data_IF_541789260871
#
_entry.id   IF_541789260871
#
_cell.length_a   1.000
_cell.length_b   1.000
_cell.length_c   1.000
_cell.angle_alpha   90.00
_cell.angle_beta   90.00
_cell.angle_gamma   90.00
#
_symmetry.space_group_name_H-M   'P 1'
#
loop_
_entity.id
_entity.type
_entity.pdbx_description
1 polymer ?
#
# COMPACT_ATOMS: atom_id res chain seq x y z
N UNK A 1 -27.67 -7.77 -0.68
CA UNK A 1 -26.74 -8.85 0.30
C UNK A 1 -26.47 -10.27 -1.06
N UNK A 2 -26.00 -10.35 -2.06
CA UNK A 2 -25.69 -11.16 -2.96
C UNK A 2 -25.12 -12.55 -2.05
N UNK A 3 -23.83 -12.21 -1.28
CA UNK A 3 -22.98 -13.12 -0.61
C UNK A 3 -23.09 -13.22 0.75
N UNK A 4 -23.93 -14.08 2.02
CA UNK A 4 -24.32 -14.05 3.12
C UNK A 4 -23.14 -14.29 4.19
N UNK A 5 -22.00 -14.80 3.73
CA UNK A 5 -20.90 -14.78 4.46
C UNK A 5 -19.90 -13.70 4.88
N UNK A 6 -19.80 -13.22 6.23
CA UNK A 6 -18.41 -11.64 6.16
C UNK A 6 -17.54 -12.22 5.74
N UNK A 7 -17.32 -13.45 6.10
CA UNK A 7 -15.69 -13.99 5.78
C UNK A 7 -15.51 -14.17 3.91
N UNK A 8 -16.47 -14.83 3.50
CA UNK A 8 -16.49 -14.79 1.94
C UNK A 8 -16.23 -13.61 1.10
N UNK A 9 -16.49 -12.29 1.66
CA UNK A 9 -16.67 -11.01 1.28
C UNK A 9 -15.46 -10.30 1.41
N UNK A 10 -14.79 -10.62 2.60
CA UNK A 10 -13.43 -10.39 3.31
C UNK A 10 -12.56 -11.19 2.54
N UNK A 11 -12.80 -12.38 1.65
CA UNK A 11 -11.59 -13.02 0.75
C UNK A 11 -11.57 -12.23 -0.79
N UNK A 12 -12.87 -12.01 -0.86
CA UNK A 12 -13.47 -11.55 -2.08
C UNK A 12 -12.63 -9.92 -2.49
N UNK A 13 -13.13 -9.26 -1.27
CA UNK A 13 -12.10 -8.08 -1.33
C UNK A 13 -10.51 -8.09 -0.96
N UNK A 14 -10.08 -9.35 -0.46
CA UNK A 14 -8.72 -9.05 -0.84
C UNK A 14 -8.11 -9.46 -2.32
N UNK A 15 -8.83 -10.23 -3.20
CA UNK A 15 -8.27 -10.40 -4.36
C UNK A 15 -8.71 -9.33 -5.20
N UNK A 16 -9.73 -8.42 -4.87
CA UNK A 16 -10.17 -7.70 -5.91
C UNK A 16 -9.21 -6.40 -5.50
N UNK A 17 -9.04 -5.93 -4.19
CA UNK A 17 -8.62 -5.25 -3.52
C UNK A 17 -6.90 -5.54 -4.62
N UNK A 18 -5.85 -6.79 -4.39
CA UNK A 18 -4.82 -7.07 -4.78
C UNK A 18 -4.69 -7.04 -6.54
N UNK A 19 -5.79 -6.88 -7.32
CA UNK A 19 -5.95 -7.14 -8.38
C UNK A 19 -6.08 -5.97 -9.28
N UNK A 20 -7.04 -5.34 -8.39
CA UNK A 20 -7.15 -3.37 -8.67
C UNK A 20 -5.55 -2.56 -8.66
N UNK A 21 -4.93 -3.10 -7.34
CA UNK A 21 -3.82 -2.10 -6.75
C UNK A 21 -2.76 -2.75 -8.03
N UNK A 22 -2.45 -4.39 -8.24
CA UNK A 22 -1.60 -5.12 -9.05
C UNK A 22 -1.77 -4.13 -10.65
N UNK A 23 -2.69 -3.83 -11.05
CA UNK A 23 -3.69 -3.03 -12.50
C UNK A 23 -3.01 -1.93 -12.61
N UNK A 24 -2.89 -0.96 -11.15
CA UNK A 24 -2.85 0.44 -11.03
C UNK A 24 -1.72 0.11 -10.67
N UNK A 25 -0.36 -0.65 -10.51
CA UNK A 25 1.02 -0.82 -10.19
C UNK A 25 1.46 -0.76 -11.61
N UNK A 26 0.94 -1.37 -12.53
CA UNK A 26 1.04 -1.46 -14.00
C UNK A 26 1.09 -0.39 -14.84
N UNK A 27 0.19 0.14 -14.12
CA UNK A 27 -0.07 1.65 -15.18
C UNK A 27 0.67 2.38 -14.63
N UNK A 28 1.00 2.56 -13.33
CA UNK A 28 1.90 3.71 -12.60
C UNK A 28 2.94 3.08 -13.53
N UNK A 29 3.23 2.08 -13.32
CA UNK A 29 5.04 1.55 -13.43
C UNK A 29 5.23 1.60 -14.90
N UNK A 30 4.50 1.85 -15.69
CA UNK A 30 5.27 2.07 -17.51
C UNK A 30 5.66 3.55 -17.21
N UNK A 31 5.47 4.47 -17.06
CA UNK A 31 5.96 5.33 -17.50
C UNK A 31 7.04 6.00 -16.28
N UNK A 32 6.96 5.30 -14.80
CA UNK A 32 7.59 5.89 -13.72
C UNK A 32 8.76 5.00 -14.06
N UNK A 33 8.81 4.03 -14.71
CA UNK A 33 10.33 3.12 -14.38
C UNK A 33 11.42 3.38 -15.82
N UNK A 34 10.56 4.00 -16.43
CA UNK A 34 11.43 4.99 -17.55
C UNK A 34 12.35 5.86 -16.95
N UNK A 35 11.96 7.05 -15.63
CA UNK A 35 12.76 7.53 -15.16
C UNK A 35 14.40 6.79 -14.05
N UNK A 36 14.85 7.74 -13.92
CA UNK A 36 15.80 7.30 -13.30
C UNK A 36 16.19 8.24 -12.49
N UNK A 37 17.07 7.77 -10.83
CA UNK A 37 17.55 8.41 -10.18
C UNK A 37 16.67 9.04 -9.26
N UNK A 38 16.58 10.61 -9.07
CA UNK A 38 15.68 11.20 -7.92
C UNK A 38 14.05 11.78 -8.88
N UNK A 39 14.37 11.63 -9.98
CA UNK A 39 13.03 12.33 -10.82
C UNK A 39 12.44 10.90 -10.85
N UNK A 40 12.86 9.61 -10.07
CA UNK A 40 11.84 8.15 -10.34
C UNK A 40 11.27 8.58 -8.73
N UNK A 41 11.73 9.06 -7.89
CA UNK A 41 11.45 9.02 -6.56
C UNK A 41 10.25 10.27 -6.24
N UNK A 42 10.50 11.92 -6.80
CA UNK A 42 9.37 12.78 -6.91
C UNK A 42 8.13 12.19 -7.69
N UNK A 43 8.46 11.62 -9.07
CA UNK A 43 7.15 11.43 -9.60
C UNK A 43 6.19 10.65 -8.66
N UNK A 44 6.91 9.18 -8.03
CA UNK A 44 6.17 8.27 -7.73
C UNK A 44 5.47 9.15 -6.62
N UNK A 45 5.81 9.77 -5.73
CA UNK A 45 5.32 10.82 -5.02
C UNK A 45 4.42 11.51 -5.17
N UNK A 46 4.58 12.10 -6.35
CA UNK A 46 3.64 12.87 -7.50
C UNK A 46 2.47 12.07 -7.56
N UNK A 47 2.35 11.11 -8.49
CA UNK A 47 1.51 9.60 -8.44
C UNK A 47 0.48 9.66 -7.46
N UNK A 48 1.30 9.29 -6.29
CA UNK A 48 0.96 9.51 -4.90
C UNK A 48 -0.33 9.94 -4.31
N UNK A 49 0.17 11.51 -4.55
CA UNK A 49 -0.80 12.78 -4.07
C UNK A 49 -1.83 13.02 -4.95
N UNK A 50 -1.32 12.64 -6.31
CA UNK A 50 -2.65 12.85 -7.71
C UNK A 50 -3.36 11.55 -7.18
N UNK A 51 -3.34 10.62 -6.69
CA UNK A 51 -3.93 9.67 -6.90
C UNK A 51 -5.52 9.95 -4.90
N UNK A 52 -4.43 10.09 -4.52
CA UNK A 52 -5.28 10.54 -2.69
C UNK A 52 -6.03 11.45 -3.30
N UNK A 53 -5.67 12.74 -3.98
CA UNK A 53 -6.37 13.65 -3.84
C UNK A 53 -7.81 13.61 -5.24
N UNK A 54 -7.63 12.60 -5.88
CA UNK A 54 -8.40 12.00 -6.82
C UNK A 54 -9.82 11.17 -6.20
N UNK A 55 -9.01 10.55 -5.59
CA UNK A 55 -10.11 9.81 -4.32
C UNK A 55 -11.16 10.97 -3.61
N UNK A 56 -10.23 11.47 -2.58
CA UNK A 56 -11.14 13.27 -2.37
C UNK A 56 -11.98 13.83 -2.59
N UNK A 57 -12.25 13.60 -4.17
CA UNK A 57 -12.62 14.00 -4.92
C UNK A 57 -14.17 13.15 -5.75
N UNK A 58 -13.78 12.23 -5.70
CA UNK A 58 -14.47 11.27 -6.05
C UNK A 58 -15.81 10.76 -5.10
N UNK A 59 -16.80 10.60 -5.68
CA UNK A 59 -18.11 10.31 -5.40
C UNK A 59 -18.87 9.07 -6.15
N UNK A 60 -18.65 8.15 -5.55
CA UNK A 60 -19.40 6.54 -6.42
C UNK A 60 -20.87 6.43 -5.22
N UNK A 61 -21.67 6.14 -6.14
CA UNK A 61 -22.55 5.11 -5.83
C UNK A 61 -23.18 4.30 -6.60
N UNK A 62 -24.02 3.83 -5.91
CA UNK A 62 -24.93 2.31 -7.08
C UNK A 62 -26.15 2.45 -6.39
N UNK A 63 -26.86 2.37 -7.28
CA UNK A 63 -28.17 2.06 -7.70
C UNK A 63 -28.77 0.78 -8.38
N UNK A 64 -30.55 0.69 -8.43
CA UNK A 64 -30.93 -0.42 -9.09
C UNK A 64 -30.61 -0.30 -10.98
N UNK A 65 -29.76 0.97 -11.03
CA UNK A 65 -30.01 1.42 -12.66
C UNK A 65 -27.80 1.17 -13.05
N UNK A 66 -27.37 0.95 -11.85
CA UNK A 66 -25.73 0.51 -12.12
C UNK A 66 -25.14 1.19 -11.22
N UNK A 67 -23.85 1.70 -11.65
CA UNK A 67 -22.97 2.50 -10.89
C UNK A 67 -22.74 4.33 -11.58
N UNK A 68 -23.36 5.12 -10.24
CA UNK A 68 -22.77 6.37 -10.59
C UNK A 68 -21.99 7.35 -9.91
N UNK A 69 -20.78 8.00 -11.12
CA UNK A 69 -20.07 8.54 -10.44
C UNK A 69 -20.52 10.21 -10.45
N UNK A 70 -19.37 11.16 -9.40
CA UNK A 70 -19.16 12.55 -9.60
C UNK A 70 -18.36 12.79 -9.11
N UNK A 71 -17.61 14.13 -9.30
CA UNK A 71 -16.56 14.66 -9.05
C UNK A 71 -17.03 16.12 -8.25
N UNK A 72 -18.55 16.17 -7.77
CA UNK A 72 -18.83 17.47 -7.48
C UNK A 72 -19.61 17.19 -5.94
N UNK A 73 -20.50 16.80 -5.89
CA UNK A 73 -21.27 16.04 -4.45
C UNK A 73 -22.61 14.94 -4.78
N UNK A 74 -22.55 14.59 -3.75
CA UNK A 74 -23.60 13.43 -3.39
C UNK A 74 -24.89 13.12 -4.26
N UNK A 75 -25.37 14.62 -4.03
CA UNK A 75 -27.01 15.02 -5.27
C UNK A 75 -26.50 14.94 -6.46
N UNK A 76 -25.30 15.15 -7.09
CA UNK A 76 -25.25 15.43 -8.23
C UNK A 76 -24.65 13.58 -9.01
N UNK A 77 -24.96 12.75 -7.69
CA UNK A 77 -25.07 11.74 -8.48
C UNK A 77 -26.38 10.80 -9.05
N UNK A 78 -27.41 11.59 -9.35
CA UNK A 78 -28.35 11.58 -9.83
C UNK A 78 -29.14 10.33 -9.08
N UNK A 79 -29.44 9.33 -8.76
CA UNK A 79 -29.28 8.60 -7.35
C UNK A 79 -31.11 8.41 -7.22
N UNK A 80 -31.59 6.82 -7.31
CA UNK A 80 -32.79 7.19 -6.98
C UNK A 80 -32.87 6.88 -5.17
N UNK A 81 -33.78 6.44 -5.03
CA UNK A 81 -34.53 6.73 -2.99
C UNK A 81 -33.62 5.43 -2.56
N UNK A 82 -33.56 4.44 -3.50
CA UNK A 82 -32.75 2.90 -3.04
C UNK A 82 -31.29 3.19 -3.24
N UNK A 83 -30.67 4.13 -3.93
CA UNK A 83 -29.05 4.43 -4.01
C UNK A 83 -28.17 4.39 -2.82
N UNK A 84 -27.20 3.55 -2.59
CA UNK A 84 -26.23 3.22 -1.36
C UNK A 84 -25.29 4.33 -2.19
N UNK A 85 -24.25 4.84 -1.51
CA UNK A 85 -23.97 6.04 -1.64
C UNK A 85 -22.31 5.21 -1.05
N UNK A 86 -21.09 4.40 -2.26
CA UNK A 86 -20.05 3.63 -1.45
C UNK A 86 -18.99 4.40 -1.03
N UNK A 87 -18.62 5.82 -1.83
CA UNK A 87 -17.32 6.50 -1.54
C UNK A 87 -17.82 7.69 -1.73
N UNK A 88 -18.16 8.40 -0.42
CA UNK A 88 -17.95 9.89 0.06
C UNK A 88 -17.05 10.94 -0.60
N UNK A 89 -16.04 10.96 -1.48
CA UNK A 89 -15.20 12.01 -1.46
C UNK A 89 -14.52 11.99 -0.21
N UNK A 90 -13.99 12.85 0.18
CA UNK A 90 -13.35 13.47 1.25
C UNK A 90 -13.62 12.82 2.99
N UNK A 91 -14.98 12.00 3.10
CA UNK A 91 -15.39 11.45 4.35
C UNK A 91 -14.87 9.81 3.83
N UNK A 92 -14.40 9.68 2.35
CA UNK A 92 -14.14 8.66 1.93
C UNK A 92 -15.11 7.10 2.11
N UNK A 93 -14.74 5.90 2.44
CA UNK A 93 -15.76 4.54 2.88
C UNK A 93 -15.65 4.76 4.00
N UNK A 94 -16.97 4.34 4.48
CA UNK A 94 -18.23 4.60 5.70
C UNK A 94 -19.20 3.28 6.16
N UNK A 95 -18.80 2.63 7.17
CA UNK A 95 -19.76 1.63 7.24
C UNK A 95 -19.13 -0.07 6.72
N UNK A 96 -17.98 -0.08 6.80
CA UNK A 96 -17.10 -1.47 6.66
C UNK A 96 -17.58 -1.99 7.72
N UNK A 97 -17.86 -3.84 7.46
CA UNK A 97 -17.85 -4.64 8.45
C UNK A 97 -16.34 -4.70 9.23
N UNK A 98 -16.35 -4.97 10.21
CA UNK A 98 -14.54 -5.10 11.20
C UNK A 98 -14.83 -6.57 11.07
N UNK A 99 -13.90 -6.89 9.67
CA UNK A 99 -13.44 -8.63 9.34
C UNK A 99 -12.10 -8.50 9.77
N UNK A 100 -11.41 -7.62 10.04
CA UNK A 100 -10.04 -7.78 10.24
C UNK A 100 -9.33 -8.12 11.58
N UNK A 101 -9.66 -9.65 12.22
CA UNK A 101 -9.05 -9.64 13.37
C UNK A 101 -7.39 -9.60 13.53
N UNK A 102 -6.89 -10.00 14.65
CA UNK A 102 -5.80 -10.01 14.92
C UNK A 102 -4.85 -11.02 14.17
N UNK A 103 -5.74 -12.25 14.14
CA UNK A 103 -5.20 -13.78 13.89
C UNK A 103 -5.05 -13.41 12.21
N UNK A 104 -6.25 -12.88 11.27
CA UNK A 104 -6.48 -13.14 9.66
C UNK A 104 -4.90 -11.88 9.79
N UNK A 105 -4.80 -11.13 10.59
CA UNK A 105 -3.21 -10.03 9.74
C UNK A 105 -2.43 -10.89 9.69
N UNK A 106 -1.87 -11.74 11.46
CA UNK A 106 -1.35 -12.74 11.55
C UNK A 106 -1.03 -13.86 10.33
N UNK A 107 -1.80 -14.38 9.74
CA UNK A 107 -2.02 -15.67 8.58
C UNK A 107 -1.46 -14.66 7.40
N UNK A 108 -2.24 -13.12 7.00
CA UNK A 108 -1.65 -12.69 6.18
C UNK A 108 -0.19 -11.90 5.96
N UNK A 109 0.24 -11.74 7.11
CA UNK A 109 1.87 -11.53 7.02
C UNK A 109 2.54 -12.78 6.75
N UNK A 110 2.17 -13.97 7.20
CA UNK A 110 3.05 -14.97 6.84
C UNK A 110 3.02 -15.55 5.85
N UNK A 111 1.22 -15.35 5.04
CA UNK A 111 1.46 -15.28 3.76
C UNK A 111 2.39 -14.61 2.78
N UNK A 112 1.86 -13.30 2.62
CA UNK A 112 2.86 -12.21 2.09
C UNK A 112 4.35 -13.08 2.62
N UNK A 113 5.07 -12.90 3.79
CA UNK A 113 5.80 -13.59 3.33
C UNK A 113 6.76 -15.12 2.36
N UNK A 114 5.99 -15.90 2.63
CA UNK A 114 5.59 -17.16 1.85
C UNK A 114 5.73 -16.87 0.66
N UNK A 115 5.18 -15.66 -0.12
CA UNK A 115 4.92 -15.80 -1.56
C UNK A 115 5.97 -14.84 -1.73
N UNK A 116 6.87 -13.64 -1.08
CA UNK A 116 7.93 -13.00 -1.09
C UNK A 116 9.36 -14.02 -1.58
N UNK A 117 9.12 -14.93 -0.16
CA UNK A 117 10.38 -15.46 -0.06
C UNK A 117 10.56 -16.55 -1.00
N UNK A 118 9.37 -16.94 -1.53
CA UNK A 118 9.64 -18.05 -3.05
C UNK A 118 9.61 -17.21 -4.20
N UNK A 119 8.70 -15.94 -3.82
CA UNK A 119 9.59 -15.10 -5.29
C UNK A 119 10.89 -15.01 -5.33
N UNK A 120 11.23 -14.67 -4.41
CA UNK A 120 13.23 -14.54 -4.33
C UNK A 120 13.61 -15.53 -4.79
N UNK A 121 13.46 -16.64 -4.35
CA UNK A 121 14.26 -17.96 -4.64
C UNK A 121 13.74 -18.54 -5.83
N UNK A 122 13.05 -17.50 -6.55
CA UNK A 122 12.80 -18.24 -8.22
C UNK A 122 13.43 -17.60 -8.85
N UNK A 123 13.33 -17.87 -10.14
CA UNK A 123 13.85 -17.82 -11.67
C UNK A 123 14.10 -16.21 -11.45
N UNK A 124 12.66 -15.58 -11.82
CA UNK A 124 12.23 -14.59 -12.18
C UNK A 124 13.00 -13.56 -10.50
N UNK A 125 13.18 -13.95 -9.74
CA UNK A 125 13.72 -13.14 -8.06
C UNK A 125 15.01 -13.08 -8.43
N UNK A 126 15.83 -14.11 -8.86
CA UNK A 126 17.26 -14.27 -9.29
C UNK A 126 17.50 -12.86 -10.75
N UNK A 127 16.75 -13.00 -11.48
CA UNK A 127 17.04 -11.85 -12.61
C UNK A 127 16.24 -10.45 -11.71
N UNK A 128 15.56 -10.31 -11.26
CA UNK A 128 15.70 -9.29 -10.54
C UNK A 128 16.65 -8.90 -9.43
N UNK A 129 17.23 -9.74 -8.94
CA UNK A 129 18.11 -9.48 -8.13
C UNK A 129 19.53 -8.88 -9.34
N UNK A 130 19.69 -9.78 -9.98
CA UNK A 130 20.58 -9.66 -10.34
C UNK A 130 20.50 -7.77 -11.38
N UNK A 131 19.69 -7.38 -11.56
CA UNK A 131 19.44 -6.09 -12.14
C UNK A 131 19.36 -5.14 -11.12
N UNK A 132 19.34 -5.44 -10.16
CA UNK A 132 19.40 -4.76 -8.34
C UNK A 132 21.11 -4.69 -8.56
N UNK A 133 21.84 -5.61 -8.91
CA UNK A 133 23.39 -6.01 -8.60
C UNK A 133 24.16 -5.32 -9.45
N UNK A 134 23.94 -5.53 -10.59
CA UNK A 134 24.68 -5.09 -11.85
C UNK A 134 23.57 -4.52 -13.05
N UNK A 135 23.04 -3.33 -13.52
CA UNK A 135 21.79 -3.46 -14.79
C UNK A 135 22.57 -4.02 -15.67
N UNK A 136 23.95 -2.89 -16.15
CA UNK A 136 24.75 -3.51 -17.56
C UNK A 136 24.96 -4.81 -17.63
N UNK A 137 25.32 -5.78 -16.48
CA UNK A 137 25.62 -7.17 -16.54
C UNK A 137 24.59 -8.17 -17.26
N UNK A 138 23.20 -7.42 -16.24
CA UNK A 138 21.80 -7.81 -16.71
C UNK A 138 21.38 -7.97 -18.07
N UNK A 139 21.55 -6.82 -18.09
CA UNK A 139 21.34 -6.57 -20.15
C UNK A 139 22.04 -7.04 -20.84
N UNK A 140 23.42 -6.90 -20.77
CA UNK A 140 24.33 -8.07 -21.73
C UNK A 140 23.73 -9.94 -21.65
N UNK A 141 23.47 -10.58 -20.67
CA UNK A 141 22.97 -11.82 -20.96
C UNK A 141 22.04 -11.82 -20.90
N UNK A 142 21.00 -10.45 -21.56
CA UNK A 142 19.64 -11.02 -22.42
C UNK A 142 18.47 -10.94 -21.54
N UNK A 143 18.63 -10.11 -20.93
CA UNK A 143 17.66 -10.11 -19.38
C UNK A 143 16.42 -8.64 -19.69
N UNK A 144 15.83 -8.82 -20.05
CA UNK A 144 14.55 -7.80 -20.18
C UNK A 144 14.41 -7.20 -18.96
N UNK A 145 15.20 -5.70 -18.55
CA UNK A 145 15.37 -4.74 -17.51
C UNK A 145 13.93 -4.31 -17.18
N UNK A 146 13.03 -3.90 -18.06
CA UNK A 146 11.54 -2.94 -18.06
C UNK A 146 10.98 -4.27 -17.38
N UNK A 147 10.55 -5.26 -18.23
CA UNK A 147 9.79 -6.75 -18.10
C UNK A 147 9.78 -7.08 -16.53
N UNK A 148 11.03 -7.40 -15.92
CA UNK A 148 11.50 -7.73 -14.31
C UNK A 148 11.00 -6.76 -13.28
N UNK A 149 11.93 -5.23 -13.74
CA UNK A 149 11.11 -4.40 -12.88
C UNK A 149 9.67 -3.91 -13.07
N UNK A 150 9.30 -4.02 -13.94
CA UNK A 150 7.37 -4.18 -14.19
C UNK A 150 6.44 -5.32 -12.92
N UNK A 151 7.49 -5.91 -13.41
CA UNK A 151 6.92 -7.49 -12.45
C UNK A 151 6.80 -7.29 -11.12
N UNK A 152 7.97 -6.92 -10.96
CA UNK A 152 8.24 -6.55 -9.52
C UNK A 152 7.77 -5.64 -8.42
N UNK A 153 7.27 -4.32 -9.34
CA UNK A 153 6.42 -3.48 -8.68
C UNK A 153 5.14 -3.75 -8.85
N UNK A 154 4.55 -4.10 -9.86
CA UNK A 154 2.99 -5.55 -10.00
C UNK A 154 2.62 -6.13 -8.64
N UNK A 155 3.50 -6.92 -8.44
CA UNK A 155 3.60 -7.83 -7.34
C UNK A 155 3.75 -7.25 -6.02
N UNK A 156 4.65 -6.07 -5.91
CA UNK A 156 4.47 -5.10 -4.88
C UNK A 156 2.90 -4.39 -4.41
N UNK A 157 2.72 -3.99 -5.64
CA UNK A 157 1.65 -3.08 -5.57
C UNK A 157 0.18 -3.99 -5.22
N UNK A 158 0.41 -5.21 -5.93
CA UNK A 158 -1.25 -6.39 -5.52
C UNK A 158 -0.42 -6.66 -4.02
N UNK A 159 0.59 -6.52 -3.26
CA UNK A 159 0.38 -7.62 -1.49
C UNK A 159 -0.05 -5.59 -0.89
N UNK A 160 0.54 -4.74 -1.39
CA UNK A 160 0.10 -3.19 -0.83
C UNK A 160 -1.61 -3.35 -0.88
N UNK A 161 -2.07 -3.51 -2.21
CA UNK A 161 -3.78 -3.65 -1.91
C UNK A 161 -3.92 -4.39 -0.75
N UNK A 162 -3.80 -6.08 -0.87
CA UNK A 162 -4.11 -6.56 0.35
C UNK A 162 -3.93 -6.21 1.74
N UNK A 163 -3.20 -5.53 1.88
CA UNK A 163 -2.78 -4.82 3.27
C UNK A 163 -3.82 -3.98 3.34
N UNK A 164 -4.39 -3.10 2.36
CA UNK A 164 -4.79 -1.71 1.89
C UNK A 164 -6.28 -2.59 2.63
N UNK A 165 -6.81 -3.84 2.58
CA UNK A 165 -8.27 -4.39 2.07
C UNK A 165 -8.30 -4.13 3.50
N UNK A 166 -7.16 -5.20 4.49
CA UNK A 166 -6.94 -5.09 6.03
C UNK A 166 -7.31 -3.91 6.44
N UNK A 167 -6.84 -3.32 6.09
CA UNK A 167 -6.51 -1.57 7.07
C UNK A 167 -7.74 -0.83 6.84
N UNK A 168 -8.99 -1.15 5.84
CA UNK A 168 -9.88 -0.56 5.81
C UNK A 168 -11.01 -1.43 6.66
N UNK A 169 -10.61 -3.15 6.80
CA UNK A 169 -12.31 -3.58 7.57
C UNK A 169 -11.25 -3.35 8.95
N UNK A 170 -10.18 -2.96 9.13
CA UNK A 170 -9.97 -2.90 10.65
C UNK A 170 -10.24 -1.69 11.23
N UNK A 171 -10.28 -0.23 10.40
CA UNK A 171 -10.99 1.33 10.48
C UNK A 171 -12.81 0.78 10.45
N UNK A 172 -12.89 0.12 9.90
CA UNK A 172 -14.72 0.88 9.60
C UNK A 172 -15.00 1.85 8.83
N UNK A 173 -14.19 2.78 9.12
CA UNK A 173 -14.39 4.54 8.26
C UNK A 173 -13.64 4.66 7.93
N UNK A 174 -12.42 4.86 6.74
CA UNK A 174 -11.56 4.97 5.86
C UNK A 174 -11.45 6.40 4.97
N UNK A 175 -11.30 7.31 5.80
CA UNK A 175 -11.04 8.54 4.71
C UNK A 175 -9.59 8.99 3.82
N UNK A 176 -9.41 9.48 2.92
CA UNK A 176 -8.27 9.66 2.34
C UNK A 176 -7.35 10.95 2.48
N UNK A 177 -7.66 11.18 3.90
CA UNK A 177 -6.86 12.39 4.26
C UNK A 177 -5.06 12.04 4.36
N UNK A 178 -4.27 13.26 4.35
CA UNK A 178 -3.27 13.35 4.16
C UNK A 178 -2.18 12.67 5.93
N UNK A 179 -2.91 12.20 6.53
CA UNK A 179 -2.40 11.34 8.19
C UNK A 179 -2.53 9.94 7.69
N UNK A 180 -3.55 9.54 7.05
CA UNK A 180 -3.28 8.25 6.89
C UNK A 180 -2.93 7.87 5.54
N UNK A 181 -3.05 8.47 4.17
CA UNK A 181 -2.64 8.21 3.14
C UNK A 181 -1.86 9.21 2.34
N UNK A 182 -0.99 10.14 3.34
CA UNK A 182 -0.36 11.53 2.50
C UNK A 182 0.92 10.73 2.57
N UNK A 183 2.11 11.56 1.41
CA UNK A 183 3.27 11.46 1.72
C UNK A 183 4.52 10.82 2.48
N UNK A 184 3.63 11.41 3.61
CA UNK A 184 4.74 11.03 4.90
C UNK A 184 4.47 9.89 4.80
N UNK A 185 3.22 9.01 5.21
CA UNK A 185 2.93 7.48 5.47
C UNK A 185 3.87 6.51 4.47
N UNK A 186 4.43 7.23 3.47
CA UNK A 186 4.99 6.35 2.55
C UNK A 186 6.82 6.46 2.84
N UNK A 187 6.84 7.75 3.34
CA UNK A 187 8.22 8.42 3.98
C UNK A 187 8.94 7.35 4.96
N UNK A 188 7.73 6.88 6.08
CA UNK A 188 7.85 5.91 7.02
C UNK A 188 7.69 4.72 6.67
N UNK A 189 7.26 4.83 6.16
CA UNK A 189 7.32 2.69 5.36
C UNK A 189 8.63 2.78 4.84
N UNK A 190 8.86 3.60 3.60
CA UNK A 190 10.66 3.79 3.09
C UNK A 190 11.68 3.61 4.57
N UNK A 191 11.79 4.52 5.38
CA UNK A 191 12.06 4.62 6.76
C UNK A 191 12.26 3.28 7.38
N UNK A 192 11.35 2.56 7.90
CA UNK A 192 11.53 1.24 8.01
C UNK A 192 12.31 0.38 7.21
N UNK A 193 12.05 0.24 5.90
CA UNK A 193 12.90 -0.58 5.23
C UNK A 193 14.25 -0.12 5.34
N UNK A 194 15.03 1.10 5.05
CA UNK A 194 16.46 1.61 5.49
C UNK A 194 16.78 0.89 6.36
N UNK A 195 16.12 1.38 7.58
CA UNK A 195 16.67 1.32 8.78
C UNK A 195 16.70 -0.36 9.16
N UNK A 196 15.64 -1.17 8.33
CA UNK A 196 16.07 -2.63 8.43
C UNK A 196 17.00 -3.74 7.73
N UNK A 197 17.49 -2.22 7.01
CA UNK A 197 18.72 -2.78 5.62
C UNK A 197 18.06 -2.81 4.31
N UNK A 198 18.69 -2.38 3.39
CA UNK A 198 18.15 -2.95 1.66
C UNK A 198 18.34 -4.23 1.32
N UNK A 199 17.19 -4.81 1.03
CA UNK A 199 17.25 -6.44 1.02
C UNK A 199 17.25 -6.99 1.90
N UNK A 200 17.03 -7.18 3.22
CA UNK A 200 17.40 -7.96 4.43
C UNK A 200 15.71 -7.91 4.95
N UNK A 201 14.81 -8.72 4.34
CA UNK A 201 12.82 -8.76 4.78
C UNK A 201 13.08 -8.96 6.82
N UNK A 202 14.22 -9.76 7.17
CA UNK A 202 13.80 -9.99 8.72
C UNK A 202 13.86 -8.63 8.92
N UNK A 203 15.52 -8.06 8.93
CA UNK A 203 15.58 -6.64 9.21
C UNK A 203 14.25 -5.62 9.54
N UNK A 204 14.39 -5.37 8.06
CA UNK A 204 12.64 -4.62 7.61
C UNK A 204 11.58 -4.47 8.70
N UNK A 205 11.09 -6.52 8.50
CA UNK A 205 9.94 -6.50 9.73
C UNK A 205 10.24 -6.17 11.12
N UNK A 206 11.67 -6.68 11.98
CA UNK A 206 11.98 -6.04 13.34
C UNK A 206 12.15 -4.41 13.50
N UNK A 207 12.55 -3.69 12.67
CA UNK A 207 12.60 -2.20 12.08
C UNK A 207 10.94 -1.89 12.31
N UNK A 208 10.20 -2.13 11.34
CA UNK A 208 9.27 -1.68 11.34
C UNK A 208 8.08 -2.09 12.66
N UNK A 209 8.51 -3.28 13.40
CA UNK A 209 8.15 -3.82 14.83
C UNK A 209 7.92 -2.41 15.59
N UNK A 210 9.53 -2.49 16.02
CA UNK A 210 10.01 -1.85 16.85
C UNK A 210 9.56 -0.12 16.62
N UNK A 211 9.78 0.60 15.57
CA UNK A 211 9.40 1.82 15.53
C UNK A 211 8.21 2.01 15.03
N UNK A 212 7.13 1.21 14.96
CA UNK A 212 5.47 1.17 14.86
C UNK A 212 5.33 1.46 16.43
N UNK A 213 5.93 0.46 17.57
CA UNK A 213 5.32 0.25 19.00
C UNK A 213 6.04 1.14 19.35
N UNK A 214 7.17 1.77 19.15
CA UNK A 214 7.94 3.30 19.84
C UNK A 214 7.15 4.28 20.62
N UNK A 215 6.36 4.60 19.98
CA UNK A 215 5.75 5.83 19.87
C UNK A 215 4.41 5.58 21.22
N UNK A 216 4.29 4.29 20.88
CA UNK A 216 2.63 3.98 21.53
C UNK A 216 3.74 3.55 23.27
N UNK A 217 4.80 3.30 23.40
CA UNK A 217 5.64 2.74 24.48
C UNK A 217 5.74 4.19 25.14
N UNK A 218 6.02 5.04 24.31
CA UNK A 218 6.58 6.43 24.91
C UNK A 218 5.48 7.12 25.00
N UNK A 219 3.86 6.88 25.21
CA UNK A 219 3.51 7.50 25.11
C UNK A 219 2.99 8.13 26.96
N UNK A 220 3.41 7.09 27.35
CA UNK A 220 3.65 8.16 28.84
C UNK A 220 4.81 9.31 29.22
N UNK A 221 5.76 9.42 28.02
CA UNK A 221 6.24 10.54 28.02
C UNK A 221 5.84 11.85 27.47
N UNK A 222 4.94 12.05 27.25
CA UNK A 222 4.42 12.98 26.56
C UNK A 222 5.35 13.85 25.71
N UNK A 223 5.65 14.91 26.03
CA UNK A 223 6.49 16.36 25.40
C UNK A 223 7.58 15.39 24.74
N UNK A 224 7.91 14.56 25.22
CA UNK A 224 9.22 14.47 25.35
C UNK A 224 9.43 13.01 24.16
N UNK A 225 7.70 12.49 23.78
CA UNK A 225 7.95 11.23 22.91
C UNK A 225 8.72 11.41 21.41
N UNK A 226 8.56 12.60 20.85
CA UNK A 226 8.75 12.93 19.47
C UNK A 226 10.24 13.25 19.67
N UNK A 227 11.33 13.50 20.64
CA UNK A 227 12.61 13.78 20.47
C UNK A 227 13.18 12.20 20.74
N UNK A 228 12.79 11.55 22.06
CA UNK A 228 13.42 10.41 21.60
C UNK A 228 12.89 9.05 20.94
N UNK A 229 12.08 9.32 20.26
CA UNK A 229 11.67 8.78 18.77
C UNK A 229 12.41 9.04 17.32
N UNK A 230 12.90 10.51 17.32
CA UNK A 230 13.97 10.90 16.61
C UNK A 230 15.55 10.56 17.11
N UNK A 231 15.53 10.44 17.71
CA UNK A 231 16.91 10.02 18.82
C UNK A 231 17.33 8.87 18.18
N UNK A 232 16.39 8.13 18.53
CA UNK A 232 16.83 6.48 18.11
C UNK A 232 16.44 6.19 17.02
N UNK A 233 16.08 7.21 16.02
CA UNK A 233 16.11 7.02 14.56
C UNK A 233 17.34 7.34 14.03
N UNK A 234 18.02 8.52 14.37
CA UNK A 234 19.07 8.77 14.25
C UNK A 234 20.16 8.22 14.82
N UNK A 235 20.35 6.99 15.63
CA UNK A 235 21.02 6.29 16.45
C UNK A 235 21.21 4.79 15.74
N UNK A 236 19.87 4.51 15.40
CA UNK A 236 19.56 3.19 14.30
C UNK A 236 20.47 3.74 12.81
N UNK A 237 19.87 5.15 12.44
CA UNK A 237 20.52 5.23 11.18
C UNK A 237 22.43 5.01 11.02
N UNK A 238 22.81 5.45 12.33
CA UNK A 238 24.85 5.62 12.16
C UNK A 238 24.89 3.94 12.77
N UNK A 239 24.19 3.09 13.19
CA UNK A 239 24.64 1.35 13.55
C UNK A 239 24.48 0.56 12.37
N UNK A 240 23.26 1.12 11.05
CA UNK A 240 22.93 0.16 10.27
C UNK A 240 23.54 0.78 8.94
#
# INVERSE_FOLDING_TARGET
>A
DVIPSVGMRFFLALLIGAAVAGVFGIIIGIPVLRLKGDYLAIVTLAFGEIIKNLINVLYVGMDSNGFHFSIKDTTSLGMGADGVVIIKGAQGITGTPKAATFTVGIILVLLTLFIVLNLINSRTGRAIMSIRDNRIAAESVGINITKYKLMAFAISAALAGVAGVLYAHNLSSLAATPKNFGYNMSIMILVFVVLGGLGNIRGSMIAAIILTMLPELLRGLNDYRMLIYAIVLIVMMIFT
#
